data_IF_905705523692
#
_entry.id   IF_905705523692
#
_cell.length_a   1.000
_cell.length_b   1.000
_cell.length_c   1.000
_cell.angle_alpha   90.00
_cell.angle_beta   90.00
_cell.angle_gamma   90.00
#
_symmetry.space_group_name_H-M   'P 1'
#
loop_
_entity.id
_entity.type
_entity.pdbx_description
1 polymer ?
#
# COMPACT_ATOMS: atom_id res chain seq x y z
N UNK A 1 -68.60 -9.85 5.53
CA UNK A 1 -67.27 -9.36 5.06
C UNK A 1 -66.05 -9.20 5.69
N UNK A 2 -64.68 -9.83 5.51
CA UNK A 2 -64.32 -10.98 4.69
C UNK A 2 -62.76 -11.64 5.38
N UNK A 3 -62.94 -12.85 5.71
CA UNK A 3 -61.43 -13.03 6.37
C UNK A 3 -60.26 -13.26 5.58
N UNK A 4 -59.38 -13.02 5.70
CA UNK A 4 -57.75 -12.72 5.20
C UNK A 4 -57.11 -12.43 6.02
N UNK A 5 -56.49 -14.11 6.73
CA UNK A 5 -55.69 -14.84 5.91
C UNK A 5 -53.81 -14.05 6.07
N UNK A 6 -52.98 -13.97 6.85
CA UNK A 6 -51.33 -14.04 6.59
C UNK A 6 -50.97 -14.72 5.47
N UNK A 7 -49.92 -14.30 4.79
CA UNK A 7 -49.27 -14.58 3.81
C UNK A 7 -47.91 -13.83 4.49
N UNK A 8 -46.83 -14.78 4.64
CA UNK A 8 -45.55 -14.62 4.88
C UNK A 8 -44.68 -15.25 3.73
N UNK A 9 -44.56 -13.84 2.40
CA UNK A 9 -43.97 -14.19 1.59
C UNK A 9 -42.24 -14.18 2.20
N UNK A 10 -41.45 -15.57 2.22
CA UNK A 10 -40.09 -15.78 2.50
C UNK A 10 -39.32 -15.54 0.86
N UNK A 11 -38.69 -14.56 0.48
CA UNK A 11 -38.38 -13.90 -0.79
C UNK A 11 -36.57 -13.70 0.00
N UNK A 12 -35.82 -15.28 -0.21
CA UNK A 12 -34.94 -15.10 -0.65
C UNK A 12 -34.22 -14.16 -1.50
N UNK A 13 -33.42 -13.29 -1.66
CA UNK A 13 -31.99 -12.63 -2.46
C UNK A 13 -31.05 -12.42 -1.98
N UNK A 14 -29.91 -13.36 -2.43
CA UNK A 14 -28.90 -13.95 -2.31
C UNK A 14 -27.60 -12.39 -3.05
N UNK A 15 -27.88 -12.30 -1.51
CA UNK A 15 -26.38 -11.16 -2.03
C UNK A 15 -25.52 -10.83 -0.64
N UNK A 16 -24.15 -11.76 -0.62
CA UNK A 16 -23.20 -11.80 0.64
C UNK A 16 -22.94 -10.58 -0.07
N UNK A 17 -21.88 -9.86 0.58
CA UNK A 17 -21.33 -8.19 0.56
C UNK A 17 -22.00 -7.35 0.53
N UNK A 18 -22.65 -7.02 2.39
CA UNK A 18 -22.94 -5.86 3.24
C UNK A 18 -23.23 -6.43 4.23
N UNK A 19 -22.38 -6.16 5.17
CA UNK A 19 -23.65 -6.30 6.54
C UNK A 19 -22.13 -5.49 7.79
N UNK A 20 -22.71 -3.75 7.18
CA UNK A 20 -21.93 -2.86 8.68
C UNK A 20 -23.51 -2.44 9.09
N UNK A 21 -23.71 -3.14 10.48
CA UNK A 21 -24.78 -3.68 11.09
C UNK A 21 -24.70 -1.88 11.77
N UNK A 22 -24.73 -0.70 11.80
CA UNK A 22 -24.91 0.48 12.50
C UNK A 22 -26.22 0.33 13.66
N UNK A 23 -25.78 -0.23 14.59
CA UNK A 23 -27.48 0.63 15.25
C UNK A 23 -26.67 1.38 16.16
N UNK A 24 -27.26 2.98 15.74
CA UNK A 24 -27.27 3.76 16.95
C UNK A 24 -28.17 4.17 18.46
N UNK A 25 -27.46 3.28 19.61
CA UNK A 25 -28.29 4.24 20.59
C UNK A 25 -27.08 4.18 21.90
N UNK A 26 -27.57 5.65 21.98
CA UNK A 26 -26.74 6.63 23.10
C UNK A 26 -25.90 5.80 24.13
N UNK A 27 -24.66 5.32 23.93
CA UNK A 27 -23.22 4.67 25.00
C UNK A 27 -22.27 4.67 24.24
N UNK A 28 -21.85 5.32 23.13
CA UNK A 28 -20.60 5.63 22.71
C UNK A 28 -19.14 5.51 23.74
N UNK A 29 -18.28 4.28 23.42
CA UNK A 29 -17.22 3.59 23.93
C UNK A 29 -17.15 2.35 24.11
N UNK A 30 -18.12 1.79 24.71
CA UNK A 30 -17.51 0.41 25.21
C UNK A 30 -18.29 -0.43 24.41
N UNK A 31 -19.15 -0.67 23.73
CA UNK A 31 -19.63 -1.63 22.59
C UNK A 31 -18.79 -1.62 21.88
N UNK A 32 -17.71 -0.90 20.91
CA UNK A 32 -16.84 -1.62 20.48
C UNK A 32 -15.75 -2.48 20.58
N UNK A 33 -15.43 -2.87 21.50
CA UNK A 33 -14.48 -3.55 22.15
C UNK A 33 -15.54 -5.07 22.46
N UNK A 34 -16.44 -5.17 23.10
CA UNK A 34 -17.42 -6.32 22.86
C UNK A 34 -17.45 -7.08 21.70
N UNK A 35 -17.52 -6.03 20.75
CA UNK A 35 -18.57 -6.90 19.23
C UNK A 35 -17.48 -7.50 18.45
N UNK A 36 -15.69 -7.32 18.76
CA UNK A 36 -14.72 -7.25 18.58
C UNK A 36 -14.41 -8.91 19.05
N UNK A 37 -14.41 -8.88 20.24
CA UNK A 37 -14.12 -10.27 21.26
C UNK A 37 -15.48 -11.21 20.85
N UNK A 38 -16.17 -11.28 20.98
CA UNK A 38 -17.82 -12.10 20.12
C UNK A 38 -17.91 -12.67 19.28
N UNK A 39 -17.23 -11.38 18.15
CA UNK A 39 -17.26 -12.11 16.28
C UNK A 39 -15.99 -12.97 16.46
N UNK A 40 -14.62 -12.68 17.26
CA UNK A 40 -13.63 -13.86 17.55
C UNK A 40 -13.95 -14.90 17.93
N UNK A 41 -14.74 -15.43 18.52
CA UNK A 41 -15.04 -16.70 19.39
C UNK A 41 -16.38 -17.40 18.52
N UNK A 42 -16.58 -16.79 17.48
CA UNK A 42 -17.73 -17.60 16.48
C UNK A 42 -17.19 -18.94 16.07
N UNK A 43 -17.60 -19.70 16.20
CA UNK A 43 -16.95 -21.38 15.59
C UNK A 43 -16.97 -21.55 14.27
N UNK A 44 -17.65 -20.64 13.31
CA UNK A 44 -17.74 -20.75 12.66
C UNK A 44 -17.23 -19.86 11.86
N UNK A 45 -16.09 -18.95 12.85
CA UNK A 45 -14.69 -18.58 11.60
C UNK A 45 -13.37 -18.35 12.29
N UNK A 46 -12.74 -19.57 12.05
CA UNK A 46 -11.94 -19.63 13.31
C UNK A 46 -10.86 -19.16 12.83
N UNK A 47 -10.49 -18.10 12.71
CA UNK A 47 -9.37 -17.00 12.05
C UNK A 47 -8.12 -17.20 12.88
N UNK A 48 -7.14 -18.13 13.19
CA UNK A 48 -6.12 -17.78 13.93
C UNK A 48 -4.85 -16.69 12.88
N UNK A 49 -4.74 -15.38 13.62
CA UNK A 49 -3.80 -14.83 13.24
C UNK A 49 -2.43 -15.10 12.99
N UNK A 50 -1.82 -14.99 12.38
CA UNK A 50 0.30 -15.47 12.24
C UNK A 50 0.94 -13.90 13.33
N UNK A 51 1.25 -14.05 14.28
CA UNK A 51 2.72 -13.14 14.59
C UNK A 51 3.97 -13.84 14.84
N UNK A 52 4.50 -12.56 14.26
CA UNK A 52 5.79 -13.03 13.71
C UNK A 52 6.79 -12.00 14.72
N UNK A 53 8.03 -12.28 15.04
CA UNK A 53 8.91 -11.10 15.13
C UNK A 53 9.60 -11.32 14.56
N UNK A 54 10.32 -9.55 13.72
CA UNK A 54 11.36 -9.79 13.00
C UNK A 54 12.60 -9.72 12.96
N UNK A 55 13.47 -10.49 12.87
CA UNK A 55 14.81 -9.96 13.17
C UNK A 55 15.09 -8.80 13.44
N UNK A 56 16.09 -7.94 14.40
CA UNK A 56 16.06 -6.71 14.60
C UNK A 56 15.38 -5.67 14.83
N UNK A 57 13.96 -6.47 15.10
CA UNK A 57 12.96 -5.41 15.60
C UNK A 57 11.85 -6.08 17.86
N UNK A 58 11.90 -4.87 17.83
CA UNK A 58 12.08 -5.19 19.17
C UNK A 58 10.32 -5.91 19.05
N UNK A 59 9.35 -5.83 18.48
CA UNK A 59 8.11 -5.96 18.21
C UNK A 59 7.21 -6.66 17.14
N UNK A 60 6.64 -7.37 17.71
CA UNK A 60 5.36 -8.32 17.24
C UNK A 60 4.50 -7.82 16.36
N UNK A 61 4.53 -8.31 15.22
CA UNK A 61 3.70 -8.29 13.83
C UNK A 61 2.76 -9.08 13.74
N UNK A 62 1.23 -9.12 14.22
CA UNK A 62 0.26 -9.36 13.81
C UNK A 62 -0.57 -9.43 12.45
N UNK A 63 -0.60 -10.27 12.29
CA UNK A 63 -1.35 -10.32 10.46
C UNK A 63 -2.15 -11.30 10.34
N UNK A 64 -3.09 -11.01 9.16
CA UNK A 64 -4.21 -12.22 9.00
C UNK A 64 -3.49 -13.70 8.74
N UNK A 65 -2.86 -13.84 7.47
CA UNK A 65 -2.27 -14.36 6.77
C UNK A 65 -1.26 -14.14 5.75
N UNK A 66 -0.44 -15.20 5.81
CA UNK A 66 0.67 -15.19 4.36
C UNK A 66 0.58 -14.75 3.11
N UNK A 67 -1.02 -14.76 3.02
CA UNK A 67 -1.78 -14.02 1.68
C UNK A 67 -1.25 -12.93 1.26
N UNK A 68 -0.96 -12.02 2.43
CA UNK A 68 -0.40 -10.47 2.28
C UNK A 68 0.70 -10.75 1.73
N UNK A 69 1.18 -11.31 1.20
CA UNK A 69 2.63 -11.50 0.28
C UNK A 69 2.48 -11.30 -1.31
N UNK A 70 0.66 -12.02 -1.64
CA UNK A 70 0.93 -12.52 -2.75
C UNK A 70 0.37 -11.20 -4.17
N UNK A 71 0.95 -11.46 -5.12
CA UNK A 71 0.20 -10.33 -6.15
C UNK A 71 -1.02 -9.15 -5.79
N UNK A 72 -0.98 -8.01 -5.95
CA UNK A 72 -2.14 -7.52 -5.61
C UNK A 72 -2.79 -7.29 -3.88
N UNK A 73 -1.57 -8.18 -3.31
CA UNK A 73 -2.24 -7.57 -1.80
C UNK A 73 -1.21 -6.48 -1.46
N UNK A 74 -1.62 -6.19 -0.37
CA UNK A 74 -0.77 -4.97 0.33
C UNK A 74 0.51 -5.12 0.64
N UNK A 75 1.11 -6.13 1.49
CA UNK A 75 2.37 -6.47 1.19
C UNK A 75 3.17 -7.20 0.31
N UNK A 76 2.30 -7.42 -1.08
CA UNK A 76 3.23 -7.48 -2.68
C UNK A 76 4.19 -7.00 -2.77
N UNK A 77 5.31 -7.82 -3.28
CA UNK A 77 6.74 -7.30 -3.08
C UNK A 77 6.81 -7.19 -4.85
N UNK A 78 7.66 -6.16 -5.05
CA UNK A 78 8.47 -6.32 -6.41
C UNK A 78 9.78 -5.23 -6.28
N UNK A 79 10.49 -5.91 -7.25
CA UNK A 79 11.74 -5.71 -7.07
C UNK A 79 13.06 -5.78 -8.44
N UNK A 80 13.84 -5.04 -8.53
CA UNK A 80 14.59 -5.31 -9.62
C UNK A 80 15.13 -6.59 -10.16
N UNK A 81 14.94 -7.93 -8.85
CA UNK A 81 15.26 -8.97 -9.33
C UNK A 81 13.86 -9.87 -9.04
N UNK A 82 12.67 -9.69 -8.48
CA UNK A 82 11.65 -10.00 -8.35
C UNK A 82 10.46 -9.39 -9.07
N UNK A 83 9.61 -9.48 -10.19
CA UNK A 83 8.41 -9.18 -10.56
C UNK A 83 7.17 -9.56 -10.40
N UNK A 84 6.10 -9.11 -11.38
CA UNK A 84 5.14 -9.59 -11.68
C UNK A 84 4.62 -9.56 -13.02
N UNK A 85 3.75 -10.30 -13.58
CA UNK A 85 3.43 -10.50 -14.57
C UNK A 85 3.12 -9.34 -15.21
N UNK A 86 3.64 -8.86 -16.28
CA UNK A 86 3.70 -7.36 -17.33
C UNK A 86 2.30 -6.87 -17.29
N UNK A 87 0.72 -7.83 -17.58
CA UNK A 87 -0.15 -7.88 -17.58
C UNK A 87 -0.83 -7.63 -16.33
N UNK A 88 -0.40 -7.94 -15.06
CA UNK A 88 -1.16 -7.55 -14.01
C UNK A 88 -1.83 -6.37 -13.72
N UNK A 89 -2.86 -5.78 -13.72
CA UNK A 89 -3.44 -5.20 -13.13
C UNK A 89 -4.54 -5.29 -11.83
N UNK A 90 -4.39 -4.41 -10.75
CA UNK A 90 -4.70 -4.69 -9.51
C UNK A 90 -6.66 -3.51 -9.55
N UNK A 91 -7.18 -4.03 -8.79
CA UNK A 91 -8.36 -3.17 -8.36
C UNK A 91 -8.13 -1.60 -8.56
N UNK A 92 -8.48 -0.55 -9.02
CA UNK A 92 -7.93 0.45 -9.19
C UNK A 92 -8.78 1.59 -9.09
N UNK A 93 -8.73 2.79 -8.12
CA UNK A 93 -10.00 4.01 -7.68
C UNK A 93 -9.24 4.93 -8.18
N UNK A 94 -10.22 6.02 -8.82
CA UNK A 94 -9.74 7.65 -8.87
C UNK A 94 -9.40 7.88 -7.58
N UNK A 95 -8.12 9.34 -7.82
CA UNK A 95 -7.26 9.82 -6.75
C UNK A 95 -7.59 11.66 -7.30
N UNK A 96 -8.51 12.09 -6.78
CA UNK A 96 -9.09 13.47 -7.79
C UNK A 96 -8.37 14.80 -7.43
N UNK A 97 -7.94 14.50 -6.18
CA UNK A 97 -7.57 15.49 -5.11
C UNK A 97 -5.73 15.56 -5.21
N UNK A 98 -5.12 16.55 -5.00
CA UNK A 98 -4.11 16.89 -5.66
C UNK A 98 -3.33 16.82 -6.72
N UNK A 99 -3.63 15.77 -7.96
CA UNK A 99 -3.42 15.59 -8.63
C UNK A 99 -3.23 16.26 -9.95
N UNK A 100 -2.17 16.91 -10.05
CA UNK A 100 -2.01 18.31 -11.55
C UNK A 100 -2.43 16.90 -12.87
N UNK A 101 -2.43 17.98 -14.09
CA UNK A 101 -3.78 17.65 -14.99
C UNK A 101 -2.66 16.50 -16.14
N UNK A 102 -1.13 16.90 -15.55
CA UNK A 102 -0.55 16.29 -16.47
C UNK A 102 0.37 15.13 -16.03
N UNK A 103 -0.04 14.32 -14.80
CA UNK A 103 -0.08 13.18 -14.48
C UNK A 103 -0.87 12.21 -15.37
N UNK A 104 -0.18 11.02 -15.34
CA UNK A 104 -0.44 10.10 -16.72
C UNK A 104 -1.75 8.88 -16.48
N UNK A 105 -1.90 8.55 -15.18
CA UNK A 105 -2.72 7.92 -14.36
C UNK A 105 -3.16 8.09 -12.94
N UNK A 106 -4.42 8.42 -12.97
CA UNK A 106 -4.86 9.19 -11.47
C UNK A 106 -5.29 7.81 -10.90
N UNK A 107 -4.98 6.70 -11.07
CA UNK A 107 -5.71 5.62 -10.20
C UNK A 107 -4.49 4.65 -9.01
N UNK A 108 -4.87 4.54 -7.89
CA UNK A 108 -4.56 4.01 -6.85
C UNK A 108 -5.20 2.62 -6.55
N UNK A 109 -4.72 1.54 -6.24
CA UNK A 109 -5.23 0.69 -5.37
C UNK A 109 -6.68 1.00 -4.15
N UNK A 110 -7.63 0.66 -3.91
CA UNK A 110 -8.68 1.57 -2.95
C UNK A 110 -8.26 1.58 -1.45
N UNK A 111 -7.74 0.54 -1.07
CA UNK A 111 -6.66 0.79 0.21
C UNK A 111 -5.98 1.98 0.65
N UNK A 112 -5.04 2.25 -0.51
CA UNK A 112 -4.19 3.34 -0.70
C UNK A 112 -5.23 5.07 -0.40
N UNK A 113 -6.27 4.85 -1.38
CA UNK A 113 -7.14 5.93 -1.51
C UNK A 113 -6.91 7.18 0.32
N UNK A 114 -7.96 6.54 0.91
CA UNK A 114 -7.87 7.35 2.54
C UNK A 114 -6.98 7.78 2.72
N UNK A 115 -5.40 6.69 3.21
CA UNK A 115 -4.62 7.00 3.72
C UNK A 115 -3.86 7.62 2.99
N UNK A 116 -3.82 8.14 1.62
CA UNK A 116 -2.88 9.14 0.82
C UNK A 116 -3.83 10.49 1.19
N UNK A 117 -5.15 10.51 0.70
CA UNK A 117 -6.26 11.86 1.52
C UNK A 117 -5.23 12.38 3.15
N UNK A 118 -5.34 11.43 4.04
CA UNK A 118 -5.21 11.66 5.04
C UNK A 118 -3.54 11.74 5.47
N UNK A 119 -2.58 11.31 4.52
CA UNK A 119 -1.26 11.80 4.29
C UNK A 119 -1.10 13.48 3.68
N UNK A 120 -2.07 13.76 3.01
CA UNK A 120 -1.76 15.06 2.36
C UNK A 120 -2.16 16.03 2.97
N UNK A 121 -3.16 15.88 3.62
CA UNK A 121 -3.83 16.71 4.69
C UNK A 121 -2.98 17.07 5.92
N UNK A 122 -2.19 16.04 6.25
CA UNK A 122 -1.35 16.40 7.41
C UNK A 122 -0.51 16.66 7.30
N UNK A 123 -0.14 17.01 5.95
CA UNK A 123 1.14 17.72 4.81
C UNK A 123 1.04 19.16 4.75
N UNK A 124 -0.50 19.23 4.46
CA UNK A 124 -1.72 20.40 4.38
C UNK A 124 -1.53 21.61 5.79
N UNK A 125 -1.89 20.74 6.98
CA UNK A 125 -1.52 21.67 8.39
C UNK A 125 -0.13 21.74 8.62
N UNK A 126 0.45 20.96 8.47
CA UNK A 126 2.21 21.07 8.32
C UNK A 126 2.72 21.68 7.39
N UNK A 127 2.04 23.02 6.93
CA UNK A 127 2.53 23.70 6.07
C UNK A 127 3.51 23.52 4.94
N UNK A 128 3.21 22.45 4.75
CA UNK A 128 4.46 21.81 3.71
C UNK A 128 3.24 20.67 2.65
N UNK A 129 2.47 21.65 1.91
CA UNK A 129 1.38 20.57 0.84
C UNK A 129 2.35 20.31 -0.27
N UNK A 130 1.80 18.38 -0.54
CA UNK A 130 2.28 18.11 -1.70
C UNK A 130 1.19 17.93 -2.61
N UNK A 131 2.01 17.26 -4.00
CA UNK A 131 0.96 17.23 -5.19
C UNK A 131 1.47 15.92 -5.14
N UNK A 132 0.78 14.72 -5.69
CA UNK A 132 1.10 13.30 -6.38
C UNK A 132 1.63 13.82 -7.79
N UNK A 133 2.67 13.03 -7.47
CA UNK A 133 3.47 13.52 -9.62
C UNK A 133 3.34 11.82 -10.49
N UNK A 134 3.28 10.68 -9.65
CA UNK A 134 3.01 9.61 -10.16
C UNK A 134 2.22 8.62 -9.09
N UNK A 135 1.67 7.90 -9.90
CA UNK A 135 0.17 6.65 -8.92
C UNK A 135 0.73 4.91 -9.67
N UNK A 136 -0.41 5.25 -10.01
CA UNK A 136 -0.48 3.71 -10.39
C UNK A 136 0.31 4.15 -12.41
N UNK A 137 1.04 2.72 -12.47
CA UNK A 137 1.00 2.23 -13.77
C UNK A 137 1.31 1.17 -15.04
N UNK A 138 0.51 0.75 -15.78
CA UNK A 138 0.65 -0.18 -16.53
C UNK A 138 2.08 -0.71 -16.58
N UNK A 139 2.29 -2.13 -16.93
CA UNK A 139 3.43 -2.32 -17.87
C UNK A 139 3.48 -2.19 -19.15
N UNK A 140 2.03 -2.10 -19.26
CA UNK A 140 2.34 -0.90 -21.05
C UNK A 140 2.89 0.05 -21.40
N UNK A 141 2.57 0.98 -20.01
CA UNK A 141 3.10 2.18 -19.94
C UNK A 141 4.47 2.20 -19.71
N UNK A 142 4.98 1.38 -18.57
CA UNK A 142 6.14 1.44 -18.49
C UNK A 142 7.19 0.88 -19.35
N UNK A 143 6.77 -0.08 -19.90
CA UNK A 143 7.73 0.04 -21.92
C UNK A 143 7.74 1.10 -22.23
N UNK A 144 6.67 1.68 -22.84
CA UNK A 144 6.72 3.03 -23.38
C UNK A 144 8.21 3.77 -22.74
N UNK A 145 8.25 4.15 -21.60
CA UNK A 145 8.79 4.89 -20.65
C UNK A 145 10.08 4.59 -21.02
N UNK A 146 10.57 3.01 -20.69
CA UNK A 146 11.77 2.52 -20.65
C UNK A 146 12.36 2.69 -22.37
N UNK A 147 11.55 2.59 -23.46
CA UNK A 147 11.74 2.25 -24.56
C UNK A 147 12.10 3.97 -25.18
N UNK A 148 11.14 4.85 -24.62
CA UNK A 148 11.54 6.53 -24.80
C UNK A 148 12.88 7.09 -24.08
N UNK A 149 13.38 6.61 -22.64
CA UNK A 149 14.25 6.40 -22.00
C UNK A 149 15.53 6.23 -23.23
N UNK A 150 15.58 5.10 -23.29
CA UNK A 150 16.38 3.98 -24.07
C UNK A 150 16.86 4.84 -25.28
N UNK A 151 15.86 5.86 -25.68
CA UNK A 151 16.03 6.11 -27.41
C UNK A 151 16.85 7.85 -27.35
N UNK A 152 16.41 8.26 -25.96
CA UNK A 152 16.87 9.34 -24.90
C UNK A 152 18.18 9.61 -24.74
N UNK A 153 18.50 8.71 -23.79
CA UNK A 153 19.60 8.82 -22.56
C UNK A 153 20.48 6.95 -23.17
N UNK A 154 20.14 6.38 -23.63
CA UNK A 154 20.87 5.19 -23.63
C UNK A 154 20.60 3.96 -22.92
N UNK A 155 21.05 2.57 -23.13
CA UNK A 155 19.80 1.43 -22.46
C UNK A 155 21.05 1.21 -21.53
N UNK A 156 22.32 2.00 -20.92
CA UNK A 156 22.73 1.42 -19.92
C UNK A 156 21.91 2.69 -18.16
N UNK A 157 21.97 3.94 -19.20
CA UNK A 157 20.53 5.37 -18.16
C UNK A 157 19.68 4.40 -18.10
N UNK A 158 19.00 3.79 -19.40
CA UNK A 158 17.63 3.25 -18.76
C UNK A 158 17.53 1.98 -17.69
N UNK A 159 18.72 1.20 -17.85
CA UNK A 159 18.91 -0.34 -16.78
C UNK A 159 18.87 0.49 -15.13
N UNK A 160 19.67 1.46 -15.29
CA UNK A 160 20.01 2.23 -14.05
C UNK A 160 18.81 2.44 -13.34
N UNK A 161 17.71 3.71 -13.88
CA UNK A 161 17.18 4.83 -13.61
C UNK A 161 15.34 4.36 -13.84
N UNK A 162 15.32 3.54 -14.70
CA UNK A 162 14.15 2.69 -15.23
C UNK A 162 13.49 1.15 -14.74
N UNK A 163 12.73 0.94 -13.72
CA UNK A 163 12.68 -0.41 -13.68
C UNK A 163 11.74 -1.23 -15.01
N UNK A 164 12.01 -2.27 -14.98
CA UNK A 164 11.78 -3.26 -16.32
C UNK A 164 10.01 -3.25 -16.32
N UNK A 165 9.30 -3.81 -17.35
CA UNK A 165 7.86 -3.62 -16.82
C UNK A 165 7.62 -5.09 -15.80
N UNK A 166 6.34 -5.34 -14.69
CA UNK A 166 6.52 -5.77 -14.09
C UNK A 166 7.78 -5.64 -12.99
N UNK A 167 8.32 -4.84 -12.94
CA UNK A 167 9.30 -4.36 -11.95
C UNK A 167 9.12 -3.12 -11.24
N UNK A 168 8.06 -3.08 -11.40
CA UNK A 168 7.84 -1.52 -10.71
C UNK A 168 6.46 -1.28 -10.07
N UNK A 169 7.02 -0.71 -8.66
CA UNK A 169 5.67 -1.07 -7.54
C UNK A 169 4.88 -0.21 -8.10
N UNK A 170 4.83 0.77 -8.92
CA UNK A 170 3.56 1.81 -9.40
C UNK A 170 2.48 0.82 -9.98
N UNK A 171 3.05 -0.29 -10.54
CA UNK A 171 2.09 -0.96 -11.20
C UNK A 171 1.23 -1.81 -10.11
N UNK A 172 1.80 -2.08 -8.89
CA UNK A 172 0.78 -2.94 -8.11
C UNK A 172 -0.52 -1.91 -7.43
N UNK A 173 -0.27 -0.33 -7.77
CA UNK A 173 -1.25 0.50 -7.59
C UNK A 173 -1.16 0.68 -6.07
N UNK A 174 0.00 0.78 -5.41
CA UNK A 174 0.46 0.36 -3.58
C UNK A 174 1.59 1.78 -4.05
N UNK A 175 2.05 2.41 -4.78
CA UNK A 175 2.81 3.11 -4.63
C UNK A 175 2.66 4.61 -5.44
N UNK A 176 2.98 5.64 -4.45
CA UNK A 176 2.69 6.93 -5.36
C UNK A 176 4.07 7.91 -5.00
N UNK A 177 4.31 8.94 -5.97
CA UNK A 177 5.50 9.84 -5.75
C UNK A 177 5.09 11.04 -5.48
N UNK A 178 5.86 11.69 -4.50
CA UNK A 178 5.07 12.78 -4.12
C UNK A 178 6.01 14.18 -4.18
N UNK A 179 5.45 15.47 -4.94
CA UNK A 179 6.59 16.43 -5.10
C UNK A 179 6.13 17.49 -3.96
N UNK A 180 6.62 18.71 -3.47
CA UNK A 180 6.05 20.17 -2.93
C UNK A 180 5.18 21.07 -3.67
N UNK A 181 4.20 21.34 -3.37
CA UNK A 181 3.26 22.07 -4.13
C UNK A 181 3.88 23.73 -4.35
N UNK A 182 3.86 23.93 -5.63
CA UNK A 182 3.76 25.00 -6.18
C UNK A 182 2.97 25.25 -7.42
N UNK A 183 2.36 26.50 -7.51
CA UNK A 183 1.49 26.78 -8.60
C UNK A 183 1.95 26.51 -10.06
N UNK A 184 3.95 26.47 -10.54
CA UNK A 184 4.39 26.45 -11.36
C UNK A 184 4.87 24.77 -11.46
N UNK A 185 5.06 23.72 -10.72
CA UNK A 185 4.68 22.22 -10.89
C UNK A 185 3.39 21.93 -11.14
N UNK A 186 2.06 22.24 -10.23
CA UNK A 186 1.16 22.02 -10.95
C UNK A 186 0.29 22.69 -12.18
N UNK A 187 1.02 23.51 -12.44
CA UNK A 187 0.90 23.95 -14.45
C UNK A 187 1.68 22.98 -14.79
N UNK A 188 3.06 22.24 -14.58
CA UNK A 188 4.23 21.96 -15.39
C UNK A 188 4.93 21.20 -14.65
N UNK A 189 4.78 19.71 -14.78
CA UNK A 189 5.94 19.10 -14.00
C UNK A 189 7.26 19.27 -14.21
N UNK A 190 7.62 19.83 -15.17
CA UNK A 190 9.44 20.29 -15.33
C UNK A 190 9.53 21.02 -13.96
N UNK A 191 8.54 21.89 -13.75
CA UNK A 191 8.83 22.86 -12.57
C UNK A 191 8.56 21.88 -11.02
N UNK A 192 8.29 20.78 -11.00
CA UNK A 192 8.40 19.98 -9.69
C UNK A 192 9.51 19.87 -8.91
N UNK A 193 9.66 19.88 -7.79
CA UNK A 193 10.83 19.75 -6.49
C UNK A 193 10.15 19.12 -5.47
N UNK A 194 10.31 17.79 -4.90
CA UNK A 194 10.48 17.82 -3.18
C UNK A 194 11.57 18.75 -2.12
N UNK A 195 10.91 19.70 -1.86
CA UNK A 195 11.91 20.50 -1.11
C UNK A 195 12.54 19.22 0.14
N UNK A 196 13.69 20.26 0.77
CA UNK A 196 14.08 19.33 1.90
C UNK A 196 13.17 19.03 2.97
N UNK A 197 12.32 19.97 3.47
CA UNK A 197 11.55 20.33 4.58
C UNK A 197 10.81 19.08 4.58
N UNK A 198 10.05 19.37 3.52
CA UNK A 198 8.82 18.17 3.36
C UNK A 198 9.09 16.81 2.86
N UNK A 199 10.24 16.47 2.15
CA UNK A 199 10.79 15.11 2.55
C UNK A 199 11.29 15.00 3.70
N UNK A 200 12.06 15.47 4.18
CA UNK A 200 12.16 15.05 5.84
C UNK A 200 10.99 15.08 6.86
N UNK A 201 9.71 15.71 6.58
CA UNK A 201 8.70 15.60 7.29
C UNK A 201 7.86 14.21 6.85
N UNK A 202 7.91 14.20 5.46
CA UNK A 202 7.48 12.82 5.08
C UNK A 202 8.06 11.50 5.53
N UNK A 203 9.56 11.41 5.70
CA UNK A 203 10.45 10.50 5.99
C UNK A 203 10.10 10.04 7.30
N UNK A 204 9.79 11.11 8.21
CA UNK A 204 9.64 11.20 9.64
C UNK A 204 7.76 10.63 9.79
N UNK A 205 6.91 11.19 9.15
CA UNK A 205 5.32 10.88 9.72
C UNK A 205 4.58 10.12 8.37
N UNK A 206 5.21 9.91 7.25
CA UNK A 206 4.50 8.74 6.23
C UNK A 206 3.90 7.54 7.19
N UNK A 207 4.54 7.19 7.82
CA UNK A 207 4.41 5.84 8.45
C UNK A 207 3.00 5.95 9.18
N UNK A 208 2.88 7.09 9.96
CA UNK A 208 1.89 6.91 10.54
C UNK A 208 0.18 6.86 9.90
N UNK A 209 0.41 7.08 8.60
CA UNK A 209 -0.16 7.04 7.54
C UNK A 209 -0.51 5.64 6.87
N UNK A 210 0.60 4.70 7.05
CA UNK A 210 0.84 3.42 6.42
C UNK A 210 1.55 3.48 4.93
N UNK A 211 2.31 4.73 4.81
CA UNK A 211 3.44 4.80 4.02
C UNK A 211 4.69 4.74 4.59
N UNK A 212 5.36 4.03 3.50
CA UNK A 212 7.00 4.00 4.16
C UNK A 212 7.66 4.92 2.69
N UNK A 213 8.88 5.54 3.28
CA UNK A 213 10.07 6.01 2.37
C UNK A 213 10.40 4.76 1.81
N UNK A 214 10.41 4.19 0.73
CA UNK A 214 10.69 2.70 -0.41
C UNK A 214 11.90 2.79 -0.03
N UNK A 215 12.81 4.19 -0.72
CA UNK A 215 14.39 4.01 -1.21
C UNK A 215 15.32 4.86 -0.42
N UNK A 216 15.22 4.92 0.69
CA UNK A 216 16.28 5.62 1.33
C UNK A 216 17.72 5.65 1.36
N UNK A 217 18.14 7.17 1.68
CA UNK A 217 19.93 7.01 1.26
C UNK A 217 20.36 6.50 2.52
N UNK A 218 21.86 5.74 1.53
CA UNK A 218 22.69 4.48 2.48
C UNK A 218 22.10 3.27 2.07
N UNK A 219 21.02 2.68 1.45
CA UNK A 219 20.54 1.30 1.20
C UNK A 219 20.67 0.68 0.21
N UNK A 220 21.21 1.62 -0.72
CA UNK A 220 21.37 1.57 -1.93
C UNK A 220 21.74 -0.08 -2.15
N UNK A 221 22.43 -0.70 -1.90
CA UNK A 221 22.90 -1.41 -1.57
C UNK A 221 22.02 -2.74 -1.76
N UNK A 222 20.91 -2.51 -0.40
CA UNK A 222 19.79 -3.50 -0.19
C UNK A 222 18.63 -3.43 -1.66
N UNK A 223 17.80 -2.21 -1.77
CA UNK A 223 17.31 -2.11 -2.18
C UNK A 223 17.19 -2.04 -3.49
N UNK A 224 18.56 -2.13 -3.90
CA UNK A 224 19.01 -1.90 -5.84
C UNK A 224 18.47 -0.72 -6.55
N UNK A 225 17.95 0.14 -5.88
CA UNK A 225 17.75 1.94 -6.43
C UNK A 225 18.49 2.56 -5.35
N UNK A 226 18.80 3.75 -6.12
CA UNK A 226 19.12 5.12 -5.61
C UNK A 226 18.21 5.72 -4.71
N UNK A 227 18.41 6.85 -3.66
CA UNK A 227 17.79 7.07 -2.88
C UNK A 227 16.77 7.77 -3.68
N UNK A 228 15.31 7.69 -3.71
CA UNK A 228 14.18 8.57 -3.84
C UNK A 228 13.52 9.08 -2.81
N UNK A 229 13.48 10.40 -2.33
CA UNK A 229 12.87 10.80 -1.14
C UNK A 229 11.72 11.06 -1.60
N UNK A 230 11.21 11.05 -2.92
CA UNK A 230 9.60 11.27 -3.70
C UNK A 230 8.56 9.80 -3.64
N UNK A 231 9.29 9.19 -3.16
CA UNK A 231 9.03 7.54 -4.07
C UNK A 231 8.03 7.01 -2.97
N UNK A 232 6.83 6.46 -1.77
CA UNK A 232 6.36 6.31 -1.63
C UNK A 232 5.26 4.87 -1.54
N UNK A 233 5.52 3.96 -0.90
CA UNK A 233 4.91 2.50 -0.61
C UNK A 233 3.59 2.80 0.29
N UNK A 234 2.86 2.28 -0.25
CA UNK A 234 1.55 1.99 1.15
C UNK A 234 2.03 0.40 0.99
N UNK A 235 1.83 0.28 2.99
CA UNK A 235 2.02 -1.36 3.38
C UNK A 235 1.46 -1.19 4.60
N UNK A 236 0.29 -0.41 4.69
CA UNK A 236 -0.63 -0.57 5.31
C UNK A 236 -0.07 0.11 7.45
N UNK A 237 -0.28 0.88 7.96
CA UNK A 237 0.02 1.19 9.98
C UNK A 237 0.80 0.61 10.05
N UNK A 238 0.47 -0.95 10.88
CA UNK A 238 1.63 -1.20 11.76
C UNK A 238 2.79 -2.02 10.59
N UNK A 239 2.86 -2.20 9.73
CA UNK A 239 3.82 -2.81 8.67
C UNK A 239 4.46 -0.97 8.39
N UNK A 240 4.35 -0.37 8.19
CA UNK A 240 5.05 0.82 8.02
C UNK A 240 5.66 1.23 9.58
N UNK A 241 4.92 1.43 10.51
CA UNK A 241 5.23 1.67 11.96
C UNK A 241 6.54 0.74 11.96
N UNK A 242 6.66 -0.34 12.09
CA UNK A 242 7.17 -1.07 12.25
C UNK A 242 8.89 -0.86 11.08
N UNK A 243 8.82 -0.37 10.12
CA UNK A 243 9.68 -0.25 9.34
C UNK A 243 10.25 0.63 9.36
N UNK A 244 9.55 1.94 9.73
CA UNK A 244 9.91 3.40 10.30
C UNK A 244 11.19 3.14 11.92
N UNK A 245 10.46 2.47 12.20
CA UNK A 245 11.12 2.17 13.90
C UNK A 245 12.57 1.36 13.98
N UNK A 246 12.48 0.29 13.42
CA UNK A 246 13.52 -0.44 13.10
C UNK A 246 14.42 0.40 12.07
N UNK A 247 14.37 1.03 11.25
CA UNK A 247 15.51 1.81 10.38
C UNK A 247 15.92 0.59 9.01
N UNK A 248 15.06 -0.52 9.10
CA UNK A 248 14.96 -1.55 7.75
C UNK A 248 14.22 -0.91 6.72
N UNK A 249 15.04 -1.53 5.70
CA UNK A 249 14.19 -1.21 4.56
C UNK A 249 13.02 -2.32 4.46
N UNK A 250 11.81 -2.28 3.38
CA UNK A 250 10.37 -3.14 3.34
C UNK A 250 11.50 -4.34 2.25
N UNK A 251 12.54 -4.34 1.45
CA UNK A 251 13.39 -5.55 1.01
C UNK A 251 13.38 -6.49 2.24
N UNK A 252 14.45 -5.66 3.70
CA UNK A 252 15.31 -6.45 4.43
C UNK A 252 13.94 -7.16 5.49
N UNK A 253 12.78 -6.46 5.37
CA UNK A 253 11.81 -7.17 6.23
C UNK A 253 10.69 -8.04 5.27
N UNK A 254 10.52 -8.02 4.17
CA UNK A 254 10.01 -8.77 3.20
C UNK A 254 10.80 -9.90 3.25
N UNK A 255 12.67 -10.42 2.91
CA UNK A 255 13.16 -11.64 3.03
C UNK A 255 12.62 -12.12 4.70
N UNK A 256 13.07 -11.67 5.70
CA UNK A 256 12.84 -11.82 6.72
C UNK A 256 11.42 -12.35 7.32
N UNK A 257 10.13 -11.89 6.49
CA UNK A 257 8.92 -12.68 6.44
C UNK A 257 8.93 -13.71 5.52
N UNK A 258 9.46 -13.85 4.90
CA UNK A 258 9.53 -15.43 3.39
C UNK A 258 10.13 -16.37 4.85
N UNK A 259 11.64 -15.71 5.07
CA UNK A 259 12.34 -16.82 5.76
C UNK A 259 11.62 -17.58 7.15
N UNK A 260 10.57 -16.67 7.01
CA UNK A 260 9.63 -17.13 8.77
C UNK A 260 8.64 -18.24 8.11
N UNK A 261 7.86 -17.61 6.89
CA UNK A 261 6.71 -18.18 6.44
C UNK A 261 7.31 -20.13 5.97
N UNK A 262 8.41 -20.24 5.42
CA UNK A 262 9.12 -21.20 4.55
C UNK A 262 9.38 -22.13 6.00
N UNK A 263 10.36 -21.37 6.92
CA UNK A 263 10.25 -22.16 8.24
C UNK A 263 9.12 -22.77 8.74
N UNK A 264 8.32 -21.87 9.21
CA UNK A 264 6.50 -22.39 9.08
C UNK A 264 6.08 -23.56 8.60
N UNK A 265 6.60 -23.32 7.39
CA UNK A 265 5.85 -24.71 6.27
C UNK A 265 6.01 -25.54 6.75
N UNK A 266 8.01 -25.74 6.79
CA UNK A 266 8.64 -26.92 7.10
C UNK A 266 8.05 -27.33 8.30
N UNK A 267 8.00 -26.77 9.34
CA UNK A 267 7.31 -27.35 10.61
C UNK A 267 6.43 -27.83 10.78
N UNK A 268 5.31 -27.43 9.68
CA UNK A 268 4.11 -28.11 9.93
C UNK A 268 4.62 -29.85 8.81
N UNK A 269 5.49 -29.81 7.37
CA UNK A 269 5.54 -30.72 6.55
C UNK A 269 6.44 -32.13 7.12
N UNK A 270 7.22 -31.95 8.55
CA UNK A 270 7.99 -32.90 9.19
C UNK A 270 7.06 -34.11 9.68
N UNK A 271 7.24 -35.19 9.75
CA UNK A 271 6.28 -36.50 10.02
C UNK A 271 6.87 -36.56 11.05
N UNK A 272 5.66 -36.46 12.08
CA UNK A 272 5.95 -37.28 13.81
C UNK A 272 5.93 -38.43 14.22
#
# INVERSE_FOLDING_TARGET
MKHGVGRAVVAMVLAAWTTLTLLMINGGTQLVNRTSESVAHSPLYNFQPITIRLDRTNRDLTFPSWKYLQTGKIWSYVSGKQGIDPAFEPPLTDITDGTPSWIEDKRVQPMVKEPLEQLRQATAEAKLPVLVSSAYRSGTAQAKVRTETTAKNGAAHTDEYVAKPGHSEHQLGLAVDLTSFSEKCKARFSDCALDPKTASWLATHAHEYGFILRYPKGKEKITGIASEAWHFRYVGKDLASLIHESGLTFDEVYQNMVKLRDNASVAKSSPS
#
